data_IF_854876245718
#
_entry.id   IF_854876245718
#
_cell.length_a   1.000
_cell.length_b   1.000
_cell.length_c   1.000
_cell.angle_alpha   90.00
_cell.angle_beta   90.00
_cell.angle_gamma   90.00
#
_symmetry.space_group_name_H-M   'P 1'
#
loop_
_entity.id
_entity.type
_entity.pdbx_description
1 polymer ?
#
# COMPACT_ATOMS: atom_id res chain seq x y z
N UNK A 1 15.56 -5.31 1.31
CA UNK A 1 13.26 -5.18 0.43
C UNK A 1 12.89 -5.14 1.24
N UNK A 2 11.33 -4.72 1.04
CA UNK A 2 10.58 -3.67 1.33
C UNK A 2 9.38 -4.03 2.58
N UNK A 3 9.18 -3.08 3.39
CA UNK A 3 8.61 -3.85 4.53
C UNK A 3 6.90 -4.64 4.39
N UNK A 4 6.45 -3.60 3.28
CA UNK A 4 5.47 -4.76 2.63
C UNK A 4 5.39 -6.26 1.70
N UNK A 5 6.39 -6.03 1.15
CA UNK A 5 6.84 -7.40 0.48
C UNK A 5 6.77 -8.52 1.30
N UNK A 6 8.17 -8.15 2.49
CA UNK A 6 8.04 -8.83 3.24
C UNK A 6 7.16 -9.24 4.40
N UNK A 7 6.30 -8.49 4.38
CA UNK A 7 4.91 -9.07 5.59
C UNK A 7 3.74 -9.59 4.31
N UNK A 8 3.78 -9.52 2.96
CA UNK A 8 3.00 -10.64 2.08
C UNK A 8 3.85 -11.95 2.38
N UNK A 9 4.88 -12.01 2.08
CA UNK A 9 6.03 -13.12 2.08
C UNK A 9 5.31 -13.70 3.29
N UNK A 10 5.57 -13.10 4.80
CA UNK A 10 5.47 -13.97 5.51
C UNK A 10 3.27 -14.67 5.94
N UNK A 11 2.85 -13.73 4.65
CA UNK A 11 2.08 -14.13 4.62
C UNK A 11 1.19 -15.14 3.51
N UNK A 12 2.20 -15.87 2.81
CA UNK A 12 2.31 -16.69 1.39
C UNK A 12 1.53 -16.05 0.47
N UNK A 13 1.30 -14.90 0.29
CA UNK A 13 0.62 -14.05 -0.62
C UNK A 13 1.64 -13.31 -1.63
N UNK A 14 2.62 -13.53 -1.86
CA UNK A 14 4.15 -12.99 -2.87
C UNK A 14 3.44 -13.53 -4.62
N UNK A 15 2.65 -14.39 -4.63
CA UNK A 15 2.69 -15.10 -5.62
C UNK A 15 1.28 -15.07 -6.57
N UNK A 16 0.41 -14.13 -5.34
CA UNK A 16 -1.14 -13.77 -5.86
C UNK A 16 -1.02 -12.21 -6.50
N UNK A 17 0.01 -11.40 -6.00
CA UNK A 17 0.20 -10.16 -5.78
C UNK A 17 1.53 -9.84 -7.01
N UNK A 18 1.25 -8.77 -7.66
CA UNK A 18 2.33 -7.74 -8.27
C UNK A 18 2.70 -6.35 -7.95
N UNK A 19 3.55 -6.39 -6.93
CA UNK A 19 3.81 -4.76 -6.57
C UNK A 19 5.12 -4.34 -7.20
N UNK A 20 4.25 -3.10 -7.57
CA UNK A 20 5.12 -1.70 -8.19
C UNK A 20 5.87 -0.45 -7.14
N UNK A 21 6.78 -0.20 -7.52
CA UNK A 21 7.30 0.90 -6.63
C UNK A 21 7.79 1.97 -7.66
N UNK A 22 7.17 2.82 -7.40
CA UNK A 22 7.67 3.92 -8.17
C UNK A 22 7.05 5.52 -7.48
N UNK A 23 7.32 6.94 -8.25
CA UNK A 23 7.15 7.95 -7.88
C UNK A 23 5.57 8.44 -8.07
N UNK A 24 4.95 8.84 -6.93
CA UNK A 24 3.41 9.24 -6.50
C UNK A 24 3.08 9.96 -7.66
N UNK A 25 4.04 11.02 -8.21
CA UNK A 25 3.40 12.35 -9.46
C UNK A 25 3.55 10.90 -10.47
N UNK A 26 3.75 10.31 -10.99
CA UNK A 26 3.80 9.32 -12.53
C UNK A 26 2.48 8.58 -12.09
N UNK A 27 1.94 8.16 -11.18
CA UNK A 27 1.27 6.93 -11.22
C UNK A 27 -0.36 7.29 -10.05
N UNK A 28 -0.33 8.56 -10.03
CA UNK A 28 -1.56 9.37 -9.34
C UNK A 28 -2.73 9.07 -10.32
N UNK A 29 -2.65 9.32 -11.61
CA UNK A 29 -3.42 9.31 -13.04
C UNK A 29 -3.62 7.86 -12.78
N UNK A 30 -3.17 7.06 -12.82
CA UNK A 30 -3.32 5.69 -12.50
C UNK A 30 -3.97 4.94 -11.35
N UNK A 31 -4.00 5.58 -10.59
CA UNK A 31 -4.57 5.08 -9.24
C UNK A 31 -5.67 3.76 -9.17
N UNK A 32 -6.58 4.27 -10.09
CA UNK A 32 -7.75 3.11 -10.53
C UNK A 32 -7.55 1.59 -10.70
N UNK A 33 -6.36 1.67 -11.50
CA UNK A 33 -6.00 0.57 -11.95
C UNK A 33 -5.38 -0.44 -10.51
N UNK A 34 -5.14 -0.16 -9.46
CA UNK A 34 -4.28 -1.06 -8.43
C UNK A 34 -5.73 -1.01 -7.86
N UNK A 35 -5.47 -2.16 -7.07
CA UNK A 35 -5.99 -2.74 -5.63
C UNK A 35 -5.62 -1.99 -4.80
N UNK A 36 -4.35 -2.11 -4.66
CA UNK A 36 -3.76 -0.81 -3.33
C UNK A 36 -2.89 -0.19 -3.49
N UNK A 37 -3.39 1.16 -3.30
CA UNK A 37 -1.91 1.77 -3.29
C UNK A 37 -1.53 2.70 -2.05
N UNK A 38 -0.20 2.90 -1.56
CA UNK A 38 0.14 2.91 -0.40
C UNK A 38 1.22 4.31 -1.02
N UNK A 39 0.99 5.56 -0.33
CA UNK A 39 1.88 6.63 -0.37
C UNK A 39 2.34 7.27 0.82
N UNK A 40 3.75 7.41 1.01
CA UNK A 40 4.25 7.88 1.83
C UNK A 40 4.15 9.60 2.36
N UNK A 41 3.47 10.05 1.27
CA UNK A 41 3.68 11.79 0.98
C UNK A 41 2.31 11.81 0.75
N UNK A 42 2.14 13.45 0.89
CA UNK A 42 0.51 13.30 0.77
C UNK A 42 0.07 13.60 -0.65
N UNK A 43 -1.19 13.59 -0.25
CA UNK A 43 -2.03 12.97 -2.05
C UNK A 43 -3.11 13.81 -1.89
N UNK A 44 -3.62 14.70 -3.69
CA UNK A 44 -4.90 15.41 -3.38
C UNK A 44 -5.70 14.63 -2.25
N UNK A 45 -6.90 15.75 -2.72
CA UNK A 45 -7.75 15.18 -1.20
C UNK A 45 -8.59 14.43 -2.36
N UNK A 46 -8.95 14.99 -3.24
CA UNK A 46 -9.95 13.53 -4.54
C UNK A 46 -9.57 12.36 -4.41
N UNK A 47 -7.86 12.10 -4.20
CA UNK A 47 -7.66 10.75 -4.30
C UNK A 47 -7.26 10.27 -2.82
N UNK A 48 -7.93 11.03 -1.89
CA UNK A 48 -7.32 10.51 -0.46
C UNK A 48 -7.53 9.06 0.16
N UNK A 49 -9.21 9.21 -0.07
CA UNK A 49 -9.67 7.42 -0.02
C UNK A 49 -9.31 6.55 -0.21
N UNK A 50 -8.84 6.14 -1.57
CA UNK A 50 -7.98 5.53 -2.96
C UNK A 50 -6.39 4.88 -1.88
N UNK A 51 -5.83 6.03 -1.24
CA UNK A 51 -4.65 5.88 -1.03
C UNK A 51 -4.61 5.27 0.97
N UNK A 52 -3.71 4.36 0.90
CA UNK A 52 -3.59 4.07 2.23
C UNK A 52 -2.20 4.87 2.72
N UNK A 53 -2.17 5.22 3.61
CA UNK A 53 -1.11 6.48 4.49
C UNK A 53 0.31 5.12 5.03
N UNK A 54 1.20 5.36 3.98
CA UNK A 54 2.29 4.50 4.55
C UNK A 54 3.60 5.12 5.27
N UNK A 55 3.36 6.76 5.70
CA UNK A 55 4.15 6.99 6.59
C UNK A 55 4.17 6.23 7.67
N UNK A 56 3.13 5.15 8.67
CA UNK A 56 3.53 4.53 9.47
C UNK A 56 4.75 3.32 9.26
N UNK A 57 4.64 2.79 8.26
CA UNK A 57 5.71 2.09 7.61
C UNK A 57 6.95 2.54 8.06
N UNK A 58 7.36 4.02 7.53
CA UNK A 58 8.69 4.66 8.04
C UNK A 58 9.07 4.59 9.48
N UNK A 59 8.00 5.11 10.42
CA UNK A 59 7.84 5.70 11.68
C UNK A 59 7.96 4.20 12.38
N UNK A 60 7.81 3.17 12.20
CA UNK A 60 7.55 2.35 12.99
C UNK A 60 5.71 2.14 14.17
N UNK A 61 5.32 3.10 14.30
CA UNK A 61 4.19 3.26 14.79
C UNK A 61 2.80 3.34 13.92
N UNK A 62 2.48 2.30 14.35
CA UNK A 62 0.67 1.96 13.58
C UNK A 62 0.62 1.68 12.68
N UNK A 63 2.34 0.29 12.37
CA UNK A 63 2.23 -0.18 10.94
C UNK A 63 1.06 -1.28 11.18
N UNK A 64 0.96 -2.10 12.27
CA UNK A 64 -0.14 -3.20 11.82
C UNK A 64 -1.56 -2.60 10.84
N UNK A 65 -2.11 -1.54 11.48
CA UNK A 65 -3.27 -0.77 10.69
C UNK A 65 -3.02 -0.72 9.25
N UNK A 66 -1.87 -0.27 8.33
CA UNK A 66 -1.43 0.07 7.62
C UNK A 66 -1.69 -1.65 7.20
N UNK A 67 -0.80 -2.83 7.77
CA UNK A 67 -1.07 -4.04 6.82
C UNK A 67 -2.47 -4.91 6.61
N UNK A 68 -3.12 -4.34 7.66
CA UNK A 68 -4.72 -4.47 7.80
C UNK A 68 -5.27 -4.04 6.91
N UNK A 69 -5.44 -2.58 6.14
CA UNK A 69 -5.62 -2.01 5.23
C UNK A 69 -5.33 -2.43 3.81
N UNK A 70 -4.04 -3.02 4.02
CA UNK A 70 -3.73 -3.81 2.83
C UNK A 70 -3.94 -5.13 2.69
N UNK A 71 -4.36 -6.30 3.44
CA UNK A 71 -5.18 -6.78 3.56
C UNK A 71 -6.50 -6.96 2.99
N UNK A 72 -7.59 -5.77 3.93
CA UNK A 72 -8.50 -5.84 3.26
C UNK A 72 -8.98 -5.14 2.25
N UNK A 73 -8.36 -4.37 1.38
CA UNK A 73 -8.16 -4.24 0.08
C UNK A 73 -7.94 -4.93 -0.97
N UNK A 74 -7.27 -6.73 -0.62
CA UNK A 74 -6.64 -7.43 -1.27
C UNK A 74 -7.96 -8.78 -1.16
N UNK A 75 -8.57 -8.26 -0.03
CA UNK A 75 -10.14 -9.59 0.23
C UNK A 75 -9.55 -10.67 0.80
N UNK A 76 -8.30 -10.53 1.83
CA UNK A 76 -7.64 -11.30 2.87
C UNK A 76 -7.83 -11.20 4.23
N UNK A 77 -9.00 -10.77 4.86
CA UNK A 77 -9.49 -10.91 5.94
C UNK A 77 -9.23 -11.83 6.56
#
# INVERSE_FOLDING_TARGET
MGKIRDFLDSKGLLDKVKIYKSNIAEQINNIDDYDVFVSTTVVPEDVRDKVINGLPLLTGIGVDKVYDQILAKLGED
#
